data_IF_841832291997
#
_entry.id   IF_841832291997
#
_cell.length_a   1.000
_cell.length_b   1.000
_cell.length_c   1.000
_cell.angle_alpha   90.00
_cell.angle_beta   90.00
_cell.angle_gamma   90.00
#
_symmetry.space_group_name_H-M   'P 1'
#
loop_
_entity.id
_entity.type
_entity.pdbx_description
1 polymer ?
#
# COMPACT_ATOMS: atom_id res chain seq x y z
N UNK A 1 -12.14 -53.51 -15.56
CA UNK A 1 -11.17 -52.92 -14.28
C UNK A 1 -11.07 -51.58 -15.12
N UNK A 2 -11.38 -50.61 -14.39
CA UNK A 2 -11.40 -49.31 -15.05
C UNK A 2 -10.42 -48.43 -14.46
N UNK A 3 -8.81 -48.42 -14.82
CA UNK A 3 -7.59 -47.75 -14.08
C UNK A 3 -8.24 -46.37 -14.30
N UNK A 4 -8.36 -45.42 -13.07
CA UNK A 4 -8.11 -43.62 -13.19
C UNK A 4 -7.08 -43.24 -13.31
N UNK A 5 -7.00 -42.50 -14.35
CA UNK A 5 -5.61 -41.75 -14.80
C UNK A 5 -5.90 -40.27 -13.69
N UNK A 6 -5.44 -39.89 -12.68
CA UNK A 6 -5.45 -39.22 -11.75
C UNK A 6 -4.25 -37.78 -12.76
N UNK A 7 -4.77 -36.88 -13.88
CA UNK A 7 -4.15 -36.23 -13.95
C UNK A 7 -4.07 -34.84 -13.10
N UNK A 8 -2.82 -34.91 -12.09
CA UNK A 8 -2.62 -33.51 -11.56
C UNK A 8 -2.09 -32.43 -12.12
N UNK A 9 -3.06 -31.50 -12.82
CA UNK A 9 -2.25 -30.05 -13.34
C UNK A 9 -1.98 -29.21 -12.27
N UNK A 10 -0.45 -29.41 -12.19
CA UNK A 10 0.02 -28.34 -11.56
C UNK A 10 -0.19 -26.92 -12.80
N UNK A 11 -1.49 -26.31 -11.74
CA UNK A 11 -1.98 -24.89 -12.00
C UNK A 11 -0.58 -24.03 -11.39
N UNK A 12 0.27 -23.38 -12.48
CA UNK A 12 1.37 -22.58 -11.73
C UNK A 12 0.18 -21.65 -10.76
N UNK A 13 1.03 -21.66 -9.56
CA UNK A 13 0.72 -20.22 -8.79
C UNK A 13 0.67 -19.16 -9.29
N UNK A 14 -0.62 -18.34 -10.36
CA UNK A 14 -0.14 -16.75 -10.22
C UNK A 14 0.28 -16.11 -9.33
N UNK A 15 1.44 -15.76 -9.09
CA UNK A 15 2.36 -15.32 -8.00
C UNK A 15 1.77 -13.92 -8.82
N UNK A 16 1.28 -13.17 -8.22
CA UNK A 16 0.48 -11.97 -8.37
C UNK A 16 1.66 -10.76 -7.76
N UNK A 17 3.16 -10.92 -7.87
CA UNK A 17 4.34 -10.08 -7.48
C UNK A 17 3.42 -8.47 -7.99
N UNK A 18 3.11 -7.67 -6.92
CA UNK A 18 3.41 -6.59 -7.34
C UNK A 18 4.74 -5.73 -8.39
N UNK A 19 4.21 -5.01 -9.45
CA UNK A 19 5.19 -4.30 -9.95
C UNK A 19 5.98 -3.05 -9.71
N UNK A 20 7.22 -3.46 -9.19
CA UNK A 20 7.81 -2.30 -8.63
C UNK A 20 8.47 -1.35 -9.90
N UNK A 21 8.56 -1.89 -11.01
CA UNK A 21 9.88 -1.55 -11.83
C UNK A 21 9.52 0.24 -12.25
N UNK A 22 8.88 1.08 -11.68
CA UNK A 22 8.82 2.31 -11.62
C UNK A 22 8.61 2.92 -10.04
N UNK A 23 8.83 2.23 -9.12
CA UNK A 23 8.99 2.74 -7.58
C UNK A 23 10.86 3.54 -7.79
N UNK A 24 10.41 4.30 -7.14
CA UNK A 24 11.56 4.68 -6.36
C UNK A 24 12.09 4.72 -5.28
N UNK A 25 11.24 4.11 -4.36
CA UNK A 25 11.21 3.60 -2.77
C UNK A 25 9.79 3.02 -2.29
N UNK A 26 9.84 2.34 -1.12
CA UNK A 26 8.41 2.01 -0.47
C UNK A 26 8.85 2.96 0.96
N UNK A 27 7.39 3.80 0.97
CA UNK A 27 7.04 4.70 2.22
C UNK A 27 6.50 3.66 3.57
N UNK A 28 7.40 3.48 4.30
CA UNK A 28 6.78 2.94 5.45
C UNK A 28 6.67 3.55 7.22
N UNK A 29 6.42 3.17 8.14
CA UNK A 29 5.85 3.99 9.10
C UNK A 29 7.00 3.80 9.91
N UNK A 30 6.99 5.10 10.77
CA UNK A 30 8.20 4.91 11.51
C UNK A 30 8.17 4.17 12.92
N UNK A 31 9.27 3.71 13.85
CA UNK A 31 9.45 2.80 15.18
C UNK A 31 8.54 3.97 15.80
N UNK A 32 9.02 5.49 15.28
CA UNK A 32 8.18 6.50 16.71
C UNK A 32 6.81 6.80 16.66
N UNK A 33 5.91 5.72 15.71
CA UNK A 33 4.69 6.16 15.61
C UNK A 33 4.07 5.67 17.23
N UNK A 34 3.76 6.40 17.90
CA UNK A 34 2.80 6.32 19.11
C UNK A 34 1.38 6.19 18.47
N UNK A 35 1.28 5.15 19.42
CA UNK A 35 -0.32 4.59 18.51
C UNK A 35 -1.37 6.03 19.62
N UNK A 36 -1.35 7.51 19.14
CA UNK A 36 -1.97 8.28 19.44
C UNK A 36 -2.62 8.91 18.46
N UNK A 37 -2.33 8.83 17.19
CA UNK A 37 -2.70 9.31 15.80
C UNK A 37 -2.54 7.80 14.82
N UNK A 38 -3.32 7.31 14.70
CA UNK A 38 -3.51 6.07 14.06
C UNK A 38 -3.72 6.07 12.24
N UNK A 39 -3.66 7.41 11.72
CA UNK A 39 -4.33 8.01 10.78
C UNK A 39 -3.23 8.37 9.56
N UNK A 40 -3.55 7.82 8.37
CA UNK A 40 -2.33 8.11 6.97
C UNK A 40 -3.10 9.08 6.27
N UNK A 41 -3.12 9.76 6.20
CA UNK A 41 -3.83 10.81 5.49
C UNK A 41 -3.16 10.94 3.97
N UNK A 42 -3.67 11.06 3.48
CA UNK A 42 -3.91 10.80 1.57
C UNK A 42 -4.35 12.05 0.64
N UNK A 43 -3.83 12.96 0.07
CA UNK A 43 -4.48 14.43 -0.61
C UNK A 43 -4.48 14.47 -1.87
N UNK A 44 -5.27 15.03 -2.50
CA UNK A 44 -5.44 15.35 -3.63
C UNK A 44 -4.18 16.36 -4.02
N UNK A 45 -4.03 16.45 -5.10
CA UNK A 45 -3.38 17.60 -6.02
C UNK A 45 -3.29 19.30 -5.19
N UNK A 46 -4.65 19.23 -4.87
CA UNK A 46 -5.21 20.83 -4.69
C UNK A 46 -4.51 20.93 -2.47
N UNK A 47 -4.58 19.78 -1.80
CA UNK A 47 -3.80 19.75 -0.95
C UNK A 47 -4.84 19.44 0.31
N UNK A 48 -6.04 19.13 -1.01
CA UNK A 48 -7.65 18.85 0.19
C UNK A 48 -6.99 17.29 0.85
N UNK A 49 -8.01 16.67 1.55
CA UNK A 49 -7.94 15.28 2.27
C UNK A 49 -8.38 14.31 0.93
N UNK A 50 -8.12 13.62 0.98
CA UNK A 50 -9.36 12.39 -0.56
C UNK A 50 -9.04 11.30 0.38
N UNK A 51 -8.50 10.65 1.10
CA UNK A 51 -9.00 9.72 2.37
C UNK A 51 -8.41 9.52 3.08
N UNK A 52 -8.35 8.96 4.23
CA UNK A 52 -7.16 8.37 5.30
C UNK A 52 -7.70 6.83 6.04
N UNK A 53 -6.43 6.62 5.85
CA UNK A 53 -6.16 5.39 6.14
C UNK A 53 -5.96 5.61 8.05
N UNK A 54 -6.88 4.55 8.14
CA UNK A 54 -6.96 3.73 9.97
C UNK A 54 -6.27 2.64 9.97
N UNK A 55 -4.82 2.79 10.43
CA UNK A 55 -4.27 1.58 10.87
C UNK A 55 -4.78 0.55 11.98
N UNK A 56 -5.84 1.08 12.79
CA UNK A 56 -6.45 0.31 13.64
C UNK A 56 -7.94 -0.26 13.49
N UNK A 57 -8.68 0.60 12.38
CA UNK A 57 -10.20 0.51 11.70
C UNK A 57 -9.86 -0.56 11.17
N UNK A 58 -11.35 -0.83 10.23
CA UNK A 58 -11.65 -1.99 9.80
C UNK A 58 -10.93 -1.57 8.21
N UNK A 59 -10.48 -2.37 7.32
CA UNK A 59 -10.54 -1.81 6.03
C UNK A 59 -11.26 -2.11 5.10
N UNK A 60 -12.32 -1.94 5.35
CA UNK A 60 -13.29 -2.53 3.75
C UNK A 60 -13.60 -1.66 3.63
N UNK A 61 -13.40 -0.37 3.33
CA UNK A 61 -13.99 1.16 2.73
C UNK A 61 -13.21 2.03 1.80
N UNK A 62 -12.01 1.00 1.88
CA UNK A 62 -10.92 2.20 0.74
C UNK A 62 -10.64 1.34 -0.87
N UNK A 63 -11.86 1.08 -1.78
CA UNK A 63 -11.19 0.66 -2.78
C UNK A 63 -10.56 0.80 -3.67
N UNK A 64 -9.90 2.55 -3.99
CA UNK A 64 -8.97 2.25 -4.61
C UNK A 64 -7.67 2.69 -3.90
N UNK A 65 -7.33 2.26 -2.50
CA UNK A 65 -6.51 2.32 -1.69
C UNK A 65 -6.14 0.74 -2.24
N UNK A 66 -4.71 0.54 -2.50
CA UNK A 66 -4.16 -0.65 -2.71
C UNK A 66 -2.57 -0.35 -2.42
N UNK A 67 -2.05 -0.87 -1.22
CA UNK A 67 -0.94 -1.12 -0.20
C UNK A 67 -0.30 -2.59 -0.48
N UNK A 68 0.98 -2.35 -0.62
CA UNK A 68 2.00 -3.24 -0.84
C UNK A 68 1.89 -4.23 0.53
N UNK A 69 1.75 -3.93 1.44
CA UNK A 69 1.91 -4.54 2.76
C UNK A 69 1.31 -3.95 3.70
N UNK A 70 1.02 -4.35 4.86
CA UNK A 70 0.16 -3.88 5.98
C UNK A 70 0.40 -4.73 7.50
N UNK A 71 1.04 -3.98 8.63
CA UNK A 71 1.32 -4.85 9.80
C UNK A 71 1.43 -3.74 10.93
N UNK A 72 0.07 -3.41 11.46
CA UNK A 72 0.61 -2.22 12.54
C UNK A 72 1.28 -2.63 13.24
N UNK A 73 1.19 -3.72 14.37
CA UNK A 73 2.14 -4.35 15.27
C UNK A 73 3.53 -4.28 15.13
N UNK A 74 4.01 -4.35 13.88
CA UNK A 74 4.95 -4.25 13.36
C UNK A 74 5.47 -2.74 12.16
N UNK A 75 4.98 -2.12 12.78
CA UNK A 75 4.84 -1.09 11.92
C UNK A 75 4.85 -0.79 10.39
N UNK A 76 4.64 -1.59 9.88
CA UNK A 76 4.76 -1.91 8.18
C UNK A 76 3.61 -1.71 8.01
N UNK A 77 3.80 -0.73 7.19
CA UNK A 77 2.91 0.17 5.90
C UNK A 77 3.98 0.09 4.84
N UNK A 78 3.13 -0.22 3.68
CA UNK A 78 4.34 -0.29 2.30
C UNK A 78 3.54 0.34 1.31
N UNK A 79 3.67 1.27 0.90
CA UNK A 79 2.90 1.60 -0.47
C UNK A 79 4.27 1.87 -1.65
N UNK A 80 4.31 1.74 -2.71
CA UNK A 80 4.67 1.89 -3.85
C UNK A 80 4.85 4.05 -3.87
N UNK A 81 5.85 4.24 -3.94
CA UNK A 81 6.40 5.83 -4.50
C UNK A 81 7.00 6.09 -5.75
N UNK A 82 5.95 6.74 -6.12
CA UNK A 82 6.44 7.03 -7.81
C UNK A 82 7.51 8.67 -7.50
N UNK A 83 7.42 9.39 -6.95
CA UNK A 83 8.29 10.80 -6.76
C UNK A 83 8.20 10.95 -5.13
N UNK A 84 9.57 11.76 -4.89
CA UNK A 84 9.68 12.31 -3.61
C UNK A 84 10.12 14.06 -3.67
N UNK A 85 9.60 14.55 -2.69
CA UNK A 85 9.31 16.35 -3.02
C UNK A 85 10.09 16.72 -1.51
N UNK A 86 10.31 17.97 -1.40
CA UNK A 86 10.85 18.34 0.33
C UNK A 86 9.96 17.78 1.43
N UNK A 87 8.56 18.37 1.13
CA UNK A 87 7.47 18.37 1.88
C UNK A 87 6.33 17.08 1.63
N UNK A 88 6.42 16.04 0.41
CA UNK A 88 5.15 14.96 0.38
C UNK A 88 6.01 14.17 -0.21
N UNK A 89 5.54 12.71 -0.26
CA UNK A 89 5.82 11.91 -1.15
C UNK A 89 5.05 11.89 -2.45
N UNK A 90 4.86 11.44 -3.56
CA UNK A 90 3.95 11.03 -4.35
C UNK A 90 4.08 9.43 -4.51
N UNK A 91 2.40 8.97 -4.08
CA UNK A 91 2.30 7.32 -3.78
C UNK A 91 1.20 7.49 -4.57
N UNK A 92 1.62 5.73 -5.73
CA UNK A 92 0.02 4.82 -6.35
C UNK A 92 -0.64 4.34 -4.97
N UNK A 93 -1.91 4.65 -5.29
CA UNK A 93 -2.45 4.16 -4.24
C UNK A 93 -3.24 3.36 -5.13
N UNK A 94 -3.35 2.87 -6.09
CA UNK A 94 -4.15 2.03 -7.57
C UNK A 94 -3.09 1.63 -8.49
N UNK A 95 -2.29 0.89 -8.67
CA UNK A 95 -2.01 0.35 -9.88
C UNK A 95 -2.72 0.41 -11.21
N UNK A 96 -3.58 -0.62 -11.07
CA UNK A 96 -4.65 -0.82 -12.13
C UNK A 96 -5.17 0.41 -13.04
N UNK A 97 -5.74 1.46 -12.26
CA UNK A 97 -6.21 2.68 -12.64
C UNK A 97 -5.14 3.84 -12.83
N UNK A 98 -3.74 3.52 -12.18
CA UNK A 98 -2.77 4.45 -12.15
C UNK A 98 -3.14 5.43 -11.29
N UNK A 99 -3.71 5.92 -10.27
CA UNK A 99 -4.32 6.73 -9.39
C UNK A 99 -3.21 7.13 -8.50
N UNK A 100 -2.63 8.24 -8.32
CA UNK A 100 -1.84 8.64 -7.37
C UNK A 100 -2.39 9.89 -6.39
N UNK A 101 -1.53 9.50 -4.95
CA UNK A 101 -1.67 11.01 -4.24
C UNK A 101 -0.85 11.24 -3.34
N UNK A 102 -0.79 12.17 -2.69
CA UNK A 102 0.49 12.73 -1.63
C UNK A 102 -0.06 12.59 -0.15
N UNK A 103 1.24 12.08 -0.14
CA UNK A 103 1.23 11.91 1.54
C UNK A 103 2.71 12.50 2.09
N UNK A 104 2.04 13.36 3.02
CA UNK A 104 2.99 14.47 3.92
C UNK A 104 4.43 14.06 4.66
N UNK A 105 5.23 13.99 4.17
CA UNK A 105 6.66 13.92 5.11
C UNK A 105 6.16 14.22 6.74
N UNK A 106 6.50 13.09 7.75
CA UNK A 106 6.11 13.94 9.00
C UNK A 106 7.38 12.82 9.97
N UNK A 107 7.31 13.08 11.34
CA UNK A 107 8.37 11.28 11.72
C UNK A 107 7.62 10.28 12.13
N UNK A 108 6.02 10.26 11.39
CA UNK A 108 5.59 9.16 11.62
C UNK A 108 6.03 8.29 10.06
N UNK A 109 5.92 8.33 9.04
CA UNK A 109 6.48 8.39 7.66
C UNK A 109 7.55 8.40 7.20
N UNK A 110 8.31 7.75 7.17
CA UNK A 110 9.85 7.26 6.44
C UNK A 110 9.99 6.78 4.78
#
# INVERSE_FOLDING_TARGET
MRNLIILLFLVPALSFGQDMSNSIGVVTLSEEYNNTDHRIEFLNEDGSTWDTFNCYGPWDDLPDLQILAFKPDYFVFKIKCQRETPTHYIVVVNEETGLTKKLKKSNKIR
#
